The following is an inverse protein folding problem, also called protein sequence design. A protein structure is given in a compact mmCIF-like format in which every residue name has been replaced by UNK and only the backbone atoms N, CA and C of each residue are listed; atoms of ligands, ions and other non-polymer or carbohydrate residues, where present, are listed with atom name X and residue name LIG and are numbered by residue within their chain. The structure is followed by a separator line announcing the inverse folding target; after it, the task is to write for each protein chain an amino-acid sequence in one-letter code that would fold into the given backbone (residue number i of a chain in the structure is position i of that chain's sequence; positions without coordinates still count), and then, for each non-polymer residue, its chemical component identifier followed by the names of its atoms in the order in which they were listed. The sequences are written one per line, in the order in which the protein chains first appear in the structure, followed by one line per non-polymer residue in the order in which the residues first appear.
data_IF_390391093824
#
_entry.id   IF_390391093824
#
_cell.length_a   1.000
_cell.length_b   1.000
_cell.length_c   1.000
_cell.angle_alpha   90.00
_cell.angle_beta   90.00
_cell.angle_gamma   90.00
#
_symmetry.space_group_name_H-M   'P 1'
#
loop_
_entity.id
_entity.type
_entity.pdbx_description
1 polymer ?
#
# COMPACT_ATOMS: atom_id res chain seq x y z
N UNK A 1 -13.03 -17.96 5.75
CA UNK A 1 -13.30 -16.74 5.49
C UNK A 1 -14.31 -16.66 4.59
N UNK A 2 -15.30 -15.79 5.58
CA UNK A 2 -16.32 -14.92 5.08
C UNK A 2 -16.41 -13.39 4.41
N UNK A 3 -16.66 -12.88 3.60
CA UNK A 3 -16.71 -11.30 3.19
C UNK A 3 -16.21 -10.87 3.71
N UNK A 4 -16.63 -10.52 5.68
CA UNK A 4 -16.53 -9.75 6.54
C UNK A 4 -14.93 -9.71 7.13
N UNK A 5 -14.65 -10.67 7.06
CA UNK A 5 -13.22 -10.99 7.06
C UNK A 5 -11.93 -9.84 6.12
N UNK A 6 -12.32 -9.73 5.10
CA UNK A 6 -11.54 -9.13 3.98
C UNK A 6 -11.03 -7.36 4.24
N UNK A 7 -11.37 -6.37 5.16
CA UNK A 7 -11.08 -5.66 5.41
C UNK A 7 -10.01 -5.62 6.59
N UNK A 8 -10.02 -6.76 7.30
CA UNK A 8 -9.29 -7.16 8.85
C UNK A 8 -7.82 -7.66 7.76
N UNK A 9 -8.23 -8.26 6.69
CA UNK A 9 -6.67 -8.84 5.94
C UNK A 9 -6.23 -8.02 4.96
N UNK A 10 -7.13 -6.97 4.68
CA UNK A 10 -6.42 -6.20 3.49
C UNK A 10 -5.42 -5.16 4.26
N UNK A 11 -6.07 -4.62 5.94
CA UNK A 11 -5.31 -3.97 6.59
C UNK A 11 -3.78 -4.59 6.84
N UNK A 12 -3.96 -6.26 7.49
CA UNK A 12 -2.68 -6.80 7.81
C UNK A 12 -2.07 -6.62 6.64
N UNK A 13 -2.40 -6.95 5.03
CA UNK A 13 -0.94 -6.73 3.95
C UNK A 13 -0.98 -5.64 3.60
N UNK A 14 -1.19 -4.45 4.05
CA UNK A 14 -0.60 -3.41 4.22
C UNK A 14 0.05 -3.33 4.90
N UNK A 15 0.12 -3.10 6.28
CA UNK A 15 0.80 -3.60 6.77
C UNK A 15 1.79 -4.34 6.84
N UNK A 16 2.14 -5.56 6.61
CA UNK A 16 3.03 -6.29 5.88
C UNK A 16 3.78 -5.51 5.17
N UNK A 17 3.08 -5.22 3.35
CA UNK A 17 3.62 -3.98 2.92
C UNK A 17 4.42 -3.45 3.64
N UNK A 18 3.98 -2.21 4.18
CA UNK A 18 4.73 -1.43 4.73
C UNK A 18 6.00 -1.37 5.51
N UNK A 19 5.65 -2.77 6.15
CA UNK A 19 7.17 -3.26 6.91
C UNK A 19 8.15 -3.60 5.75
N UNK A 20 7.94 -4.41 4.97
CA UNK A 20 9.09 -5.15 3.55
C UNK A 20 9.14 -3.78 2.94
N UNK A 21 8.41 -2.53 2.58
CA UNK A 21 9.16 -1.62 2.30
C UNK A 21 10.22 -0.80 3.04
N UNK A 22 10.06 -0.89 4.38
CA UNK A 22 10.82 -0.07 5.34
C UNK A 22 12.25 -0.94 5.32
N UNK A 23 11.82 -2.53 5.75
CA UNK A 23 13.07 -3.62 5.76
C UNK A 23 14.15 -3.21 4.12
N UNK A 24 13.40 -3.19 2.90
CA UNK A 24 13.78 -3.28 1.79
C UNK A 24 14.55 -2.19 1.80
N UNK A 25 14.14 -0.65 2.15
CA UNK A 25 14.70 0.59 2.06
C UNK A 25 16.32 0.57 3.02
N UNK A 26 15.90 -0.15 4.16
CA UNK A 26 17.40 0.04 5.26
C UNK A 26 18.20 -1.40 4.38
N UNK A 27 17.91 -2.12 4.06
CA UNK A 27 18.70 -2.79 3.12
C UNK A 27 19.78 -2.32 1.90
N UNK A 28 18.72 -1.41 1.27
CA UNK A 28 19.62 -0.75 0.31
C UNK A 28 20.73 0.38 0.69
N UNK A 29 19.96 0.94 1.82
CA UNK A 29 20.83 1.96 2.57
C UNK A 29 22.18 1.70 3.09
N UNK A 30 22.02 0.11 3.11
CA UNK A 30 23.51 -0.67 4.20
C UNK A 30 24.44 -1.53 2.78
N UNK A 31 23.83 -1.09 1.67
CA UNK A 31 24.55 -1.64 0.54
C UNK A 31 24.24 -3.08 0.47
N UNK A 32 23.66 -4.08 1.38
CA UNK A 32 22.61 -4.86 1.32
C UNK A 32 21.44 -5.18 0.07
N UNK A 33 21.99 -5.24 -1.18
CA UNK A 33 21.72 -5.44 -2.73
C UNK A 33 20.54 -7.11 -2.61
N UNK A 34 20.99 -7.82 -2.12
CA UNK A 34 20.13 -9.08 -2.01
C UNK A 34 18.70 -9.19 -1.55
N UNK A 35 19.03 -8.60 -0.04
CA UNK A 35 17.84 -8.41 0.73
C UNK A 35 17.12 -7.08 0.68
N UNK A 36 17.60 -6.24 -0.30
CA UNK A 36 16.96 -5.61 -0.70
C UNK A 36 16.16 -5.84 -1.67
N UNK A 37 16.23 -6.41 -2.68
CA UNK A 37 15.71 -7.17 -4.20
C UNK A 37 14.11 -8.34 -3.45
N UNK A 38 14.67 -9.30 -2.38
CA UNK A 38 13.79 -10.20 -1.52
C UNK A 38 12.79 -9.35 -1.30
N UNK A 39 13.13 -8.17 -0.09
CA UNK A 39 12.13 -7.75 0.61
C UNK A 39 11.20 -6.61 -0.78
N UNK A 40 11.87 -6.26 -1.78
CA UNK A 40 10.48 -5.59 -2.90
C UNK A 40 10.33 -5.95 -3.60
N UNK A 41 10.66 -7.85 -4.24
CA UNK A 41 9.82 -8.50 -4.70
C UNK A 41 8.74 -9.21 -3.36
N UNK A 42 9.08 -9.23 -2.03
CA UNK A 42 7.68 -9.82 -1.21
C UNK A 42 6.85 -8.91 -1.25
N UNK A 43 7.10 -7.35 -1.08
CA UNK A 43 6.46 -6.07 -0.99
C UNK A 43 5.43 -5.60 -1.93
N UNK A 44 5.87 -6.69 -3.82
CA UNK A 44 5.08 -6.28 -4.55
C UNK A 44 4.12 -7.59 -4.12
N UNK A 45 4.86 -8.76 -4.11
CA UNK A 45 3.49 -9.87 -3.87
C UNK A 45 2.66 -9.37 -2.69
N UNK A 46 2.87 -9.55 -1.77
CA UNK A 46 1.73 -8.93 -0.59
C UNK A 46 0.90 -7.62 -1.03
N UNK A 47 1.14 -6.65 -1.57
CA UNK A 47 0.64 -5.91 -2.86
C UNK A 47 -0.38 -6.06 -3.69
N UNK A 48 0.09 -6.96 -4.03
CA UNK A 48 -0.84 -7.70 -5.56
C UNK A 48 -1.98 -8.00 -4.69
N UNK A 49 -1.77 -9.14 -3.60
CA UNK A 49 -2.84 -9.80 -3.13
C UNK A 49 -3.55 -9.09 -2.36
N UNK A 50 -3.03 -7.52 -1.57
CA UNK A 50 -3.81 -6.82 -1.11
C UNK A 50 -5.12 -6.12 -1.94
N UNK A 51 -4.57 -6.13 -3.49
CA UNK A 51 -5.14 -5.33 -4.49
C UNK A 51 -6.62 -6.34 -4.65
N UNK A 52 -5.73 -7.38 -5.37
CA UNK A 52 -6.95 -8.35 -5.25
C UNK A 52 -8.02 -8.77 -4.04
N UNK A 53 -7.27 -9.18 -3.03
CA UNK A 53 -8.78 -8.95 -2.31
C UNK A 53 -9.35 -7.82 -1.73
N UNK A 54 -8.94 -6.48 -1.91
CA UNK A 54 -9.66 -5.25 -2.08
C UNK A 54 -10.61 -5.23 -3.22
N UNK A 55 -10.19 -5.73 -4.33
CA UNK A 55 -11.04 -5.87 -5.72
C UNK A 55 -12.88 -6.68 -5.49
N UNK A 56 -11.79 -7.80 -4.81
CA UNK A 56 -13.03 -9.28 -4.43
C UNK A 56 -13.78 -8.14 -2.87
N UNK A 57 -13.69 -7.73 -2.29
CA UNK A 57 -14.67 -7.43 -1.43
C UNK A 57 -15.55 -6.04 -1.85
N UNK A 58 -14.75 -5.06 -2.81
CA UNK A 58 -15.61 -3.99 -3.04
C UNK A 58 -16.63 -4.51 -4.08
N UNK A 59 -15.81 -5.19 -4.88
CA UNK A 59 -17.45 -5.90 -5.96
C UNK A 59 -18.51 -6.78 -5.59
N UNK A 60 -17.87 -7.55 -4.28
CA UNK A 60 -19.11 -8.27 -3.09
C UNK A 60 -20.11 -7.62 -2.33
N UNK A 61 -19.14 -6.63 -1.82
CA UNK A 61 -19.73 -5.68 -0.59
C UNK A 61 -20.46 -4.37 -0.94
N UNK A 62 -19.36 -3.96 -2.07
CA UNK A 62 -20.05 -2.58 -2.09
C UNK A 62 -19.01 -1.55 -1.33
N UNK A 63 -19.92 -0.52 -1.15
CA UNK A 63 -19.45 0.92 -0.35
C UNK A 63 -19.80 1.04 1.36
N UNK A 64 -18.67 0.37 2.56
CA UNK A 64 -19.52 0.74 3.39
C UNK A 64 -19.50 2.30 3.92
N UNK A 65 -20.69 2.48 4.47
CA UNK A 65 -21.03 4.12 4.97
C UNK A 65 -20.16 4.46 6.35
N UNK A 66 -19.40 5.47 6.46
CA UNK A 66 -18.65 5.73 7.15
C UNK A 66 -19.56 6.47 8.42
N UNK A 67 -19.22 6.29 9.70
CA UNK A 67 -20.49 6.17 10.61
C UNK A 67 -20.03 7.27 11.39
N UNK A 68 -18.59 7.91 11.13
CA UNK A 68 -18.62 8.85 12.31
C UNK A 68 -19.01 10.34 11.98
N UNK A 69 -19.20 10.90 12.96
CA UNK A 69 -19.77 12.43 13.22
C UNK A 69 -19.04 13.68 13.30
N UNK A 70 -19.11 14.85 12.95
CA UNK A 70 -18.34 15.90 13.41
C UNK A 70 -17.34 15.80 12.83
N UNK A 71 -16.65 16.27 13.50
CA UNK A 71 -14.49 17.11 12.47
C UNK A 71 -14.02 15.56 12.53
N UNK A 72 -14.10 14.48 12.54
CA UNK A 72 -13.33 13.09 12.04
C UNK A 72 -13.90 13.12 11.01
N UNK A 73 -15.23 13.43 10.05
CA UNK A 73 -15.67 12.90 9.15
C UNK A 73 -15.03 13.94 7.59
N UNK A 74 -14.55 14.93 7.89
CA UNK A 74 -13.92 15.99 6.60
C UNK A 74 -12.21 15.15 6.55
N UNK A 75 -11.88 15.16 7.89
CA UNK A 75 -10.41 14.36 7.70
C UNK A 75 -10.10 12.96 7.44
N UNK A 76 -11.15 11.89 7.50
CA UNK A 76 -11.36 10.77 7.03
C UNK A 76 -11.28 10.73 5.21
N UNK A 77 -12.27 11.83 5.11
CA UNK A 77 -12.26 11.89 3.61
C UNK A 77 -11.16 12.67 3.42
N UNK A 78 -10.52 13.48 3.64
CA UNK A 78 -9.30 14.22 3.33
C UNK A 78 -8.02 12.60 2.97
N UNK A 79 -7.90 12.09 4.24
CA UNK A 79 -6.93 10.53 4.24
C UNK A 79 -7.40 10.23 2.95
N UNK A 80 -8.60 9.57 3.01
CA UNK A 80 -9.54 8.71 2.20
C UNK A 80 -9.10 9.03 0.59
N UNK A 81 -9.24 10.35 0.01
CA UNK A 81 -9.31 10.66 -1.42
C UNK A 81 -7.91 10.93 -1.59
N UNK A 82 -7.12 11.25 -0.60
CA UNK A 82 -5.58 11.77 -0.98
C UNK A 82 -4.85 9.65 -1.36
N UNK A 83 -5.73 8.94 0.09
CA UNK A 83 -5.43 7.44 -0.68
C UNK A 83 -5.25 6.70 -1.75
N UNK A 84 -6.69 7.36 -2.16
CA UNK A 84 -7.36 6.66 -3.54
C UNK A 84 -6.17 6.90 -4.63
N UNK A 85 -5.94 8.43 -4.75
CA UNK A 85 -5.26 9.50 -5.44
C UNK A 85 -3.95 8.63 -5.77
N UNK A 86 -3.13 8.45 -4.92
CA UNK A 86 -1.96 8.44 -4.59
C UNK A 86 -1.98 6.78 -5.17
N UNK A 87 -2.78 6.05 -4.39
CA UNK A 87 -2.98 4.41 -4.87
C UNK A 87 -3.13 4.16 -6.24
N UNK A 88 -3.90 5.09 -7.04
CA UNK A 88 -3.75 4.99 -8.47
C UNK A 88 -2.36 5.73 -9.20
N UNK A 89 -1.78 6.59 -8.67
CA UNK A 89 -0.39 7.27 -9.27
C UNK A 89 0.62 6.31 -8.83
N UNK A 90 0.51 5.53 -7.55
CA UNK A 90 1.52 4.20 -7.41
C UNK A 90 1.84 3.21 -7.84
N UNK A 91 0.50 2.82 -8.62
CA UNK A 91 0.28 1.41 -9.60
C UNK A 91 1.04 1.36 -10.75
N UNK A 92 1.70 2.52 -11.60
CA UNK A 92 2.40 2.52 -12.55
C UNK A 92 3.48 2.91 -12.25
N UNK A 93 3.52 3.96 -11.69
CA UNK A 93 5.02 4.15 -10.60
C UNK A 93 6.05 2.78 -10.50
N UNK A 94 5.01 2.02 -9.69
CA UNK A 94 5.52 0.75 -9.21
C UNK A 94 6.30 -0.11 -10.53
N UNK A 95 5.38 0.00 -11.09
CA UNK A 95 5.58 -0.75 -12.72
C UNK A 95 6.81 0.07 -13.37
N UNK A 96 6.90 1.13 -13.49
CA UNK A 96 7.84 1.79 -14.07
C UNK A 96 9.33 1.61 -13.35
N UNK A 97 8.94 1.27 -11.89
CA UNK A 97 10.29 1.01 -10.93
C UNK A 97 10.69 -0.47 -11.05
N UNK A 98 9.70 -1.40 -11.50
CA UNK A 98 10.43 -2.59 -11.86
C UNK A 98 11.16 -2.81 -12.90
N UNK A 99 10.37 -2.55 -14.21
CA UNK A 99 10.75 -2.77 -15.54
C UNK A 99 12.26 -2.75 -15.52
N UNK A 100 12.69 -1.42 -15.35
CA UNK A 100 14.13 -1.11 -15.15
C UNK A 100 14.82 -2.13 -14.53
N UNK A 101 14.64 -2.56 -13.09
CA UNK A 101 15.32 -3.63 -12.66
C UNK A 101 15.46 -4.61 -12.98
N UNK A 102 14.67 -5.11 -13.64
CA UNK A 102 14.73 -6.19 -14.31
C UNK A 102 15.68 -5.94 -15.29
N UNK A 103 15.48 -5.27 -16.34
CA UNK A 103 16.89 -4.90 -17.30
C UNK A 103 17.83 -4.47 -16.91
N UNK A 104 18.44 -4.70 -15.33
CA UNK A 104 18.94 -4.52 -14.66
C UNK A 104 19.82 -2.72 -15.04
N UNK A 105 19.28 -1.94 -15.35
CA UNK A 105 18.98 -0.77 -15.38
C UNK A 105 19.12 0.34 -14.31
N UNK A 106 19.42 0.35 -13.48
CA UNK A 106 19.54 0.59 -11.82
C UNK A 106 19.70 2.13 -11.74
N UNK A 107 20.18 2.50 -13.09
CA UNK A 107 20.24 3.99 -12.79
C UNK A 107 18.95 4.88 -13.08
N UNK A 108 18.04 4.06 -14.08
CA UNK A 108 16.61 4.11 -13.93
C UNK A 108 16.13 3.79 -13.34
N UNK A 109 16.54 2.57 -12.51
CA UNK A 109 15.77 2.27 -11.43
C UNK A 109 15.43 3.21 -10.01
N UNK A 110 16.77 3.57 -9.72
CA UNK A 110 17.30 4.57 -8.51
C UNK A 110 16.16 6.13 -9.04
N UNK A 111 16.31 6.20 -9.93
CA UNK A 111 15.78 7.76 -10.50
C UNK A 111 14.25 7.95 -10.31
N UNK A 112 13.42 6.74 -10.60
CA UNK A 112 12.47 6.62 -10.09
C UNK A 112 12.06 6.10 -8.26
N UNK A 113 12.52 5.20 -8.15
CA UNK A 113 12.14 4.70 -6.55
C UNK A 113 12.85 5.65 -5.69
N UNK A 114 12.86 6.77 -5.78
CA UNK A 114 12.98 7.72 -5.39
C UNK A 114 12.20 8.51 -4.66
N UNK A 115 10.96 8.53 -5.67
CA UNK A 115 9.69 9.02 -5.41
C UNK A 115 8.64 7.61 -5.48
N UNK A 116 8.73 6.50 -6.07
CA UNK A 116 7.86 5.63 -5.85
C UNK A 116 7.74 4.88 -4.96
N UNK A 117 8.70 4.63 -3.99
CA UNK A 117 9.14 4.35 -2.90
C UNK A 117 8.51 5.29 -1.00
N UNK A 118 8.44 6.36 -1.50
CA UNK A 118 7.67 7.26 -0.09
C UNK A 118 6.38 7.50 -0.74
N UNK A 119 5.72 7.33 -2.22
CA UNK A 119 4.21 7.18 -2.51
C UNK A 119 3.39 5.95 -1.92
N UNK A 120 4.00 4.59 -2.46
CA UNK A 120 3.93 3.46 -1.98
C UNK A 120 3.98 3.41 -0.32
N UNK A 121 5.15 3.47 0.40
CA UNK A 121 4.71 3.74 2.01
C UNK A 121 3.43 4.63 2.52
N UNK A 122 3.26 5.99 1.70
CA UNK A 122 2.12 6.61 2.07
C UNK A 122 0.94 6.11 1.73
N UNK A 123 0.53 5.03 0.94
CA UNK A 123 -0.42 4.48 0.34
C UNK A 123 -0.77 3.16 1.65
N UNK A 124 0.02 2.45 2.14
CA UNK A 124 0.45 1.06 2.32
C UNK A 124 0.24 1.88 3.88
N UNK A 125 0.80 2.70 4.66
CA UNK A 125 0.37 3.48 6.05
C UNK A 125 -0.79 3.93 6.05
N UNK A 126 -1.50 4.45 4.96
CA UNK A 126 -2.66 5.49 5.28
C UNK A 126 -4.19 4.31 4.98
N UNK A 127 -3.71 2.95 4.35
CA UNK A 127 -4.54 1.91 3.89
C UNK A 127 -4.78 1.49 5.18
N UNK A 128 -3.74 1.19 6.28
CA UNK A 128 -4.17 0.43 7.41
C UNK A 128 -4.87 1.71 8.45
N UNK A 129 -4.72 2.74 8.46
CA UNK A 129 -5.13 4.15 9.00
C UNK A 129 -7.01 4.54 8.42
N UNK A 130 -6.67 4.26 7.12
CA UNK A 130 -8.25 3.94 6.60
C UNK A 130 -8.92 2.87 7.52
N UNK A 131 -8.78 1.57 7.47
CA UNK A 131 -9.39 0.56 8.34
C UNK A 131 -9.45 0.87 9.16
N UNK A 132 -8.30 1.03 10.37
CA UNK A 132 -8.42 1.91 11.76
C UNK A 132 -10.04 2.94 11.91
N UNK A 133 -10.17 4.16 11.55
CA UNK A 133 -11.26 4.86 11.65
C UNK A 133 -12.05 4.32 11.32
N UNK A 134 -12.62 3.47 9.97
CA UNK A 134 -13.78 2.74 9.92
C UNK A 134 -14.67 1.62 10.51
N UNK A 135 -13.49 0.88 11.31
CA UNK A 135 -13.46 -0.70 11.49
C UNK A 135 -13.56 -0.69 13.52
N UNK A 136 -12.39 0.11 13.73
CA UNK A 136 -12.26 -0.39 14.84
C UNK A 136 -12.45 1.24 16.10
N UNK A 137 -12.53 2.55 15.19
CA UNK A 137 -12.44 3.44 16.17
C UNK A 137 -13.73 4.06 16.21
N UNK A 138 -14.62 3.89 15.48
CA UNK A 138 -15.87 4.84 14.99
C UNK A 138 -16.71 3.98 15.57
N UNK A 139 -16.84 2.18 15.25
CA UNK A 139 -17.45 1.14 15.06
C UNK A 139 -18.02 0.86 16.95
#
# INVERSE_FOLDING_TARGET
MELADLPTLNAILNFCATVLLVAGWYCIKTRKVAGHIAFMVLALLVSAAFLTSYLIYHYNVGSFPFQGKGWIRPVYFTILITHILMAVVNLPMIIMTVIPALGRKFDKHKRIARWALPVWLYVSVTGVLVYMMCYQWFY
#
